data_IF_292198423502
#
_entry.id   IF_292198423502
#
_cell.length_a   1.000
_cell.length_b   1.000
_cell.length_c   1.000
_cell.angle_alpha   90.00
_cell.angle_beta   90.00
_cell.angle_gamma   90.00
#
_symmetry.space_group_name_H-M   'P 1'
#
loop_
_entity.id
_entity.type
_entity.pdbx_description
1 polymer ?
#
# COMPACT_ATOMS: atom_id res chain seq x y z
N UNK A 1 -23.27 3.27 7.69
CA UNK A 1 -22.48 4.43 7.74
C UNK A 1 -21.13 4.72 8.29
N UNK A 2 -19.91 5.53 7.86
CA UNK A 2 -18.57 5.87 8.86
C UNK A 2 -19.52 6.07 10.01
N UNK A 3 -18.38 5.83 11.15
CA UNK A 3 -18.65 6.59 12.23
C UNK A 3 -17.88 7.69 12.63
N UNK A 4 -18.91 8.43 13.46
CA UNK A 4 -18.36 10.09 13.72
C UNK A 4 -16.66 10.15 14.15
N UNK A 5 -16.28 8.84 14.43
CA UNK A 5 -14.53 8.94 15.10
C UNK A 5 -13.93 8.37 13.63
N UNK A 6 -14.53 7.93 13.24
CA UNK A 6 -13.41 7.49 11.41
C UNK A 6 -12.65 9.03 11.51
N UNK A 7 -11.39 8.73 10.92
CA UNK A 7 -10.27 9.37 10.07
C UNK A 7 -10.80 9.77 9.27
N UNK A 8 -10.54 11.26 8.82
CA UNK A 8 -10.77 11.98 7.69
C UNK A 8 -10.00 11.81 6.20
N UNK A 9 -9.12 11.20 6.31
CA UNK A 9 -7.94 10.85 5.41
C UNK A 9 -8.73 9.83 4.38
N UNK A 10 -9.05 8.66 4.92
CA UNK A 10 -9.46 7.28 3.93
C UNK A 10 -10.82 7.18 4.25
N UNK A 11 -11.84 8.58 4.23
CA UNK A 11 -13.26 8.69 4.03
C UNK A 11 -13.55 9.38 2.81
N UNK A 12 -12.43 9.39 1.82
CA UNK A 12 -12.63 10.34 0.53
C UNK A 12 -12.46 9.32 -0.54
N UNK A 13 -11.92 7.87 -0.01
CA UNK A 13 -11.52 6.47 -1.19
C UNK A 13 -12.98 5.82 -1.21
N UNK A 14 -14.07 5.54 0.03
CA UNK A 14 -14.97 4.97 0.25
C UNK A 14 -16.20 5.69 0.48
N UNK A 15 -16.81 4.49 -0.34
CA UNK A 15 -18.66 4.77 0.01
C UNK A 15 -19.19 3.60 0.44
N UNK A 16 -20.55 4.09 1.77
CA UNK A 16 -20.90 3.13 2.25
C UNK A 16 -22.31 2.55 1.88
N UNK A 17 -22.79 2.10 1.17
CA UNK A 17 -24.56 2.17 0.80
C UNK A 17 -25.09 2.13 2.08
N UNK A 18 -26.06 2.56 2.51
CA UNK A 18 -26.41 2.47 3.99
C UNK A 18 -27.90 2.17 3.96
N UNK A 19 -28.23 1.44 2.95
CA UNK A 19 -29.76 0.55 3.32
C UNK A 19 -28.64 -1.35 2.81
N UNK A 20 -28.06 -1.40 2.06
CA UNK A 20 -27.16 -2.75 1.44
C UNK A 20 -25.90 -2.74 3.02
N UNK A 21 -25.03 -1.90 3.37
CA UNK A 21 -23.88 -1.89 3.97
C UNK A 21 -23.12 -2.13 3.11
N UNK A 22 -23.40 -2.10 2.02
CA UNK A 22 -21.68 -2.62 0.48
C UNK A 22 -20.97 -1.46 0.64
N UNK A 23 -20.01 -1.63 1.05
CA UNK A 23 -18.30 -0.67 0.41
C UNK A 23 -18.20 -0.29 -0.66
N UNK A 24 -18.22 0.41 -1.52
CA UNK A 24 -16.97 0.99 -3.28
C UNK A 24 -16.17 1.89 -2.55
N UNK A 25 -15.28 1.55 -3.64
CA UNK A 25 -14.60 2.98 -3.67
C UNK A 25 -15.12 3.92 -4.70
N UNK A 26 -14.99 5.48 -4.47
CA UNK A 26 -15.42 6.59 -4.96
C UNK A 26 -14.18 6.91 -6.27
N UNK A 27 -13.13 6.49 -5.81
CA UNK A 27 -11.64 7.06 -6.56
C UNK A 27 -10.62 6.00 -6.78
N UNK A 28 -9.38 6.42 -7.76
CA UNK A 28 -8.79 5.33 -7.56
C UNK A 28 -7.44 5.20 -6.35
N UNK A 29 -7.42 3.87 -6.08
CA UNK A 29 -6.86 3.89 -4.70
C UNK A 29 -5.44 3.65 -4.99
N UNK A 30 -4.74 3.62 -5.89
CA UNK A 30 -3.36 3.34 -6.16
C UNK A 30 -2.18 4.52 -5.86
N UNK A 31 -3.03 5.16 -5.20
CA UNK A 31 -2.14 6.03 -4.39
C UNK A 31 -1.60 5.47 -3.04
N UNK A 32 -2.44 4.03 -2.28
CA UNK A 32 -2.49 3.40 -1.42
C UNK A 32 -2.06 2.03 -1.03
N UNK A 33 -1.66 1.74 -2.58
CA UNK A 33 -0.77 0.38 -2.39
C UNK A 33 -0.11 -0.29 -1.94
N UNK A 34 -0.09 -1.40 -1.05
CA UNK A 34 0.54 -2.05 0.30
C UNK A 34 0.30 -1.28 1.04
N UNK A 35 -0.87 -0.37 1.72
CA UNK A 35 -1.66 0.21 2.95
C UNK A 35 -2.30 -1.18 3.88
N UNK A 36 -2.55 -0.87 4.59
CA UNK A 36 -3.78 -1.01 5.37
C UNK A 36 -4.57 -0.41 5.62
N UNK A 37 -6.15 0.00 5.59
CA UNK A 37 -7.10 1.56 5.60
C UNK A 37 -7.85 0.26 6.83
N UNK A 38 -8.15 0.67 7.53
CA UNK A 38 -9.07 0.45 8.48
C UNK A 38 -10.26 1.17 8.74
N UNK A 39 -11.35 1.20 8.43
CA UNK A 39 -12.95 1.99 8.18
C UNK A 39 -13.53 0.96 9.71
N UNK A 40 -14.16 2.47 10.31
CA UNK A 40 -14.93 2.30 11.49
C UNK A 40 -16.74 2.47 11.12
N UNK A 41 -16.97 1.14 11.03
CA UNK A 41 -18.63 1.78 10.29
C UNK A 41 -19.23 1.24 11.43
N UNK A 42 -20.70 2.04 11.80
CA UNK A 42 -21.33 2.65 12.53
C UNK A 42 -22.91 2.38 12.11
N UNK A 43 -23.62 1.41 12.90
CA UNK A 43 -24.83 0.91 12.45
C UNK A 43 -26.16 1.60 13.38
N UNK A 44 -27.17 1.91 13.28
CA UNK A 44 -28.18 2.55 13.53
C UNK A 44 -29.30 2.28 13.51
N UNK A 45 -30.57 1.77 14.27
CA UNK A 45 -31.48 1.09 14.29
C UNK A 45 -32.46 2.26 14.22
N UNK A 46 -33.88 2.00 13.63
CA UNK A 46 -34.80 3.12 13.86
C UNK A 46 -35.90 3.52 15.14
N UNK A 47 -34.99 2.80 16.33
CA UNK A 47 -36.00 2.78 17.57
C UNK A 47 -35.83 4.47 18.35
N UNK A 48 -36.50 4.20 19.53
CA UNK A 48 -36.80 5.16 20.14
C UNK A 48 -36.68 5.29 21.80
N UNK A 49 -35.38 5.91 22.00
CA UNK A 49 -33.82 6.04 21.57
C UNK A 49 -33.87 5.12 20.60
N UNK A 50 -32.67 5.83 19.26
CA UNK A 50 -32.30 4.69 18.56
C UNK A 50 -30.98 4.15 19.34
N UNK A 51 -30.68 2.85 19.21
CA UNK A 51 -29.49 1.99 19.62
C UNK A 51 -27.93 2.03 17.97
N UNK A 52 -26.86 2.22 18.39
CA UNK A 52 -26.10 2.13 17.33
C UNK A 52 -25.06 0.39 17.73
N UNK A 53 -24.67 0.71 16.36
CA UNK A 53 -23.49 -0.64 17.07
C UNK A 53 -22.15 -0.35 15.80
N UNK A 54 -20.73 -0.31 16.57
CA UNK A 54 -19.80 0.06 15.65
C UNK A 54 -19.00 -1.53 15.45
N UNK A 55 -18.31 -1.64 14.42
CA UNK A 55 -17.19 -2.56 13.97
C UNK A 55 -16.05 -1.99 13.09
N UNK A 56 -15.08 -2.34 12.96
CA UNK A 56 -13.59 -2.54 12.16
C UNK A 56 -14.03 -2.77 10.61
N UNK A 57 -13.68 -2.58 9.98
CA UNK A 57 -13.48 -2.95 8.60
C UNK A 57 -12.03 -2.74 8.13
N UNK A 58 -11.18 -3.89 8.31
CA UNK A 58 -9.88 -4.06 7.70
C UNK A 58 -9.49 -4.01 6.41
N UNK A 59 -9.11 -2.96 5.21
CA UNK A 59 -8.44 -3.30 4.04
C UNK A 59 -7.22 -3.27 3.77
N UNK A 60 -7.03 -4.22 3.33
CA UNK A 60 -5.63 -4.79 2.62
C UNK A 60 -5.76 -4.56 1.04
N UNK A 61 -4.84 -3.28 0.70
CA UNK A 61 -4.68 -2.63 -0.61
C UNK A 61 -3.99 -3.45 -1.13
N UNK A 62 -3.41 -4.18 -2.02
CA UNK A 62 -3.04 -5.19 -3.07
C UNK A 62 -2.02 -4.67 -3.51
N UNK A 63 -0.70 -4.32 -3.47
CA UNK A 63 0.43 -3.57 -4.22
C UNK A 63 0.75 -4.15 -5.51
N UNK A 64 0.04 -4.23 -6.26
CA UNK A 64 -0.04 -5.22 -8.00
C UNK A 64 0.88 -3.52 -8.97
N UNK A 65 1.45 -3.25 -8.20
CA UNK A 65 1.73 -1.88 -9.16
C UNK A 65 3.60 -2.34 -9.78
N UNK A 66 3.66 -3.24 -10.80
CA UNK A 66 5.44 -3.41 -10.72
C UNK A 66 6.11 -2.71 -11.66
N UNK A 67 6.67 -1.80 -10.06
CA UNK A 67 7.31 -0.72 -10.10
C UNK A 67 8.82 -1.49 -10.87
N UNK A 68 9.42 -0.42 -11.79
CA UNK A 68 10.15 -0.91 -12.49
C UNK A 68 11.74 -0.72 -11.75
N UNK A 69 12.46 -2.05 -12.00
CA UNK A 69 13.68 -1.79 -11.55
C UNK A 69 14.17 -1.01 -11.82
N UNK A 70 14.99 -0.05 -10.27
CA UNK A 70 16.47 0.42 -10.59
C UNK A 70 17.49 -0.54 -10.35
N UNK A 71 17.70 -0.36 -12.09
CA UNK A 71 19.44 -0.62 -11.90
C UNK A 71 20.34 0.33 -11.74
N UNK A 72 21.10 -0.11 -10.87
CA UNK A 72 22.69 1.11 -10.30
C UNK A 72 23.92 0.27 -11.41
N UNK A 73 24.64 0.50 -12.22
CA UNK A 73 25.45 0.69 -12.82
C UNK A 73 26.79 0.94 -12.16
N UNK A 74 27.55 0.43 -11.17
CA UNK A 74 28.43 0.94 -11.18
C UNK A 74 29.37 -0.03 -12.42
N UNK A 75 30.02 0.86 -13.00
CA UNK A 75 30.79 0.26 -13.92
C UNK A 75 32.27 -0.22 -13.40
N UNK A 76 33.10 0.32 -12.72
CA UNK A 76 34.09 -0.23 -12.07
C UNK A 76 34.30 0.91 -10.63
N UNK A 77 34.02 0.40 -9.33
CA UNK A 77 33.64 1.13 -8.30
C UNK A 77 35.43 1.71 -7.59
N UNK A 78 35.91 2.95 -8.13
CA UNK A 78 37.14 3.47 -7.38
C UNK A 78 38.32 3.89 -8.51
N UNK A 79 38.81 2.90 -9.44
CA UNK A 79 39.84 3.45 -9.95
C UNK A 79 39.73 4.83 -11.14
N UNK A 80 40.28 6.23 -11.05
CA UNK A 80 39.95 7.00 -11.77
C UNK A 80 40.29 7.06 -13.26
N UNK A 81 40.46 5.38 -13.77
CA UNK A 81 41.14 4.78 -14.80
C UNK A 81 39.73 3.90 -15.98
N UNK A 82 38.72 3.29 -14.75
CA UNK A 82 38.14 2.58 -15.63
C UNK A 82 38.50 0.86 -15.99
N UNK A 83 39.24 1.11 -15.44
CA UNK A 83 40.25 -0.35 -15.52
C UNK A 83 40.06 -1.34 -14.47
N UNK A 84 39.64 -2.83 -14.78
CA UNK A 84 39.50 -3.63 -14.12
C UNK A 84 40.74 -4.79 -14.37
N UNK A 85 41.52 -5.59 -13.76
CA UNK A 85 42.33 -6.15 -13.63
C UNK A 85 41.83 -7.72 -13.00
N UNK A 86 42.20 -8.83 -13.86
CA UNK A 86 42.48 -10.15 -13.39
C UNK A 86 43.66 -11.10 -13.75
N UNK A 87 44.08 -11.43 -12.62
CA UNK A 87 45.63 -12.16 -12.91
C UNK A 87 45.04 -13.47 -13.39
N UNK A 88 45.82 -13.73 -14.44
CA UNK A 88 45.93 -15.51 -15.30
C UNK A 88 46.02 -16.07 -13.79
N UNK A 89 46.51 -16.58 -12.79
CA UNK A 89 46.37 -18.05 -11.57
C UNK A 89 45.21 -17.43 -11.15
N UNK A 90 43.75 -16.81 -11.53
CA UNK A 90 42.92 -16.52 -10.33
C UNK A 90 42.14 -17.63 -10.74
N UNK A 91 41.77 -18.24 -9.16
CA UNK A 91 40.96 -18.98 -9.20
C UNK A 91 39.40 -18.70 -9.53
N UNK A 92 38.89 -19.97 -10.24
CA UNK A 92 37.90 -20.06 -11.18
C UNK A 92 36.43 -19.01 -9.81
N UNK A 93 35.70 -18.34 -10.55
CA UNK A 93 34.51 -17.21 -9.58
C UNK A 93 35.30 -15.94 -9.50
N UNK A 94 36.35 -15.70 -9.80
CA UNK A 94 36.89 -14.19 -9.11
C UNK A 94 36.02 -13.50 -10.63
N UNK A 95 35.44 -12.38 -9.18
CA UNK A 95 34.45 -11.43 -10.00
C UNK A 95 35.36 -10.13 -10.10
N UNK A 96 35.73 -9.35 -10.67
CA UNK A 96 36.76 -8.06 -11.03
C UNK A 96 35.84 -6.97 -10.99
#
# INVERSE_FOLDING_TARGET
>A
TFSAQQPQDDLNFFRVDTKTGQIFLTKSIEAKAGATIDLLIEAKDGGHPPKTSRTLVTIEVDDTINSVADIIVDTLGGSNEGVAEVSEYSEIGRVV
#
